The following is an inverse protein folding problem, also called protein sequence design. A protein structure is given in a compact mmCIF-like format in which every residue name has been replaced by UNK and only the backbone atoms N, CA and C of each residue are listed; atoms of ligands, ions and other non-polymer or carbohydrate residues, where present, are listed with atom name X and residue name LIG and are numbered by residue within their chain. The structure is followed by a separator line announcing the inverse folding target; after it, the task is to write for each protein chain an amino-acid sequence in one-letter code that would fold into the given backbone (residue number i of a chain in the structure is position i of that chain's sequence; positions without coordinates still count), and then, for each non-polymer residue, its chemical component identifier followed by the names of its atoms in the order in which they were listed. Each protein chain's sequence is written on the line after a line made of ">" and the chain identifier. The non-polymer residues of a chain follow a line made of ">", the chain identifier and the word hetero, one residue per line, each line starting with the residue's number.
data_IF_518666978550
#
_entry.id   IF_518666978550
#
_cell.length_a   1.000
_cell.length_b   1.000
_cell.length_c   1.000
_cell.angle_alpha   90.00
_cell.angle_beta   90.00
_cell.angle_gamma   90.00
#
_symmetry.space_group_name_H-M   'P 1'
#
loop_
_entity.id
_entity.type
_entity.pdbx_description
1 polymer ?
#
# COMPACT_ATOMS: atom_id res chain seq x y z
N UNK A 1 -2.49 -43.45 25.65
CA UNK A 1 -1.53 -45.16 25.80
C UNK A 1 -1.62 -45.99 24.79
N UNK A 2 -0.97 -46.03 23.93
CA UNK A 2 -0.80 -47.54 23.12
C UNK A 2 -1.57 -48.74 23.42
N UNK A 3 -1.31 -49.74 22.04
CA UNK A 3 -0.83 -49.82 21.30
C UNK A 3 -0.99 -50.58 19.57
N UNK A 4 -0.54 -50.99 19.04
CA UNK A 4 -0.73 -51.59 17.79
C UNK A 4 -0.51 -52.48 17.87
N UNK A 5 -1.40 -53.86 17.30
CA UNK A 5 -0.69 -55.35 16.46
C UNK A 5 -0.83 -55.55 15.04
N UNK A 6 0.77 -55.50 14.27
CA UNK A 6 0.62 -55.77 13.23
C UNK A 6 0.18 -57.34 12.16
N UNK A 7 0.12 -56.88 11.00
CA UNK A 7 0.25 -57.78 10.30
C UNK A 7 1.41 -57.94 9.24
N UNK A 8 2.22 -58.89 9.15
CA UNK A 8 2.93 -59.20 7.76
C UNK A 8 2.53 -59.89 6.42
N UNK A 9 3.42 -60.04 5.58
CA UNK A 9 3.45 -60.85 4.34
C UNK A 9 3.01 -60.08 3.06
N UNK A 10 3.79 -60.40 1.52
CA UNK A 10 4.88 -60.91 1.57
C UNK A 10 4.98 -60.84 -0.06
N UNK A 11 6.04 -60.26 -0.78
CA UNK A 11 7.01 -61.04 -1.55
C UNK A 11 6.24 -60.82 -3.16
N UNK A 12 6.30 -60.54 -3.96
CA UNK A 12 7.42 -60.43 -5.08
C UNK A 12 8.00 -60.16 -6.27
N UNK A 13 9.37 -60.78 -6.80
CA UNK A 13 10.22 -60.29 -7.25
C UNK A 13 9.78 -60.32 -9.04
N UNK A 14 9.85 -59.29 -9.60
CA UNK A 14 10.16 -59.95 -11.74
C UNK A 14 11.75 -59.29 -12.01
N UNK A 15 12.29 -59.97 -12.88
CA UNK A 15 13.55 -60.27 -13.49
C UNK A 15 13.39 -60.45 -14.38
N UNK A 16 13.84 -60.01 -15.45
CA UNK A 16 14.42 -60.56 -16.87
C UNK A 16 14.92 -59.48 -17.64
N UNK A 17 16.21 -59.45 -17.92
CA UNK A 17 17.32 -60.33 -18.64
C UNK A 17 16.51 -60.21 -19.92
N UNK A 18 17.03 -60.07 -21.14
CA UNK A 18 18.23 -60.17 -22.11
C UNK A 18 18.89 -58.85 -23.34
N UNK A 19 19.59 -59.23 -23.40
CA UNK A 19 20.87 -60.18 -23.83
C UNK A 19 21.27 -60.15 -25.44
N UNK A 20 22.15 -59.67 -26.12
CA UNK A 20 22.90 -60.70 -27.31
C UNK A 20 24.17 -59.16 -27.77
N UNK A 21 25.01 -59.87 -27.59
CA UNK A 21 25.94 -60.26 -28.12
C UNK A 21 25.94 -60.38 -29.38
N UNK A 22 27.17 -59.81 -30.39
CA UNK A 22 28.59 -60.52 -30.68
C UNK A 22 29.54 -59.94 -31.93
N UNK A 23 30.54 -59.72 -31.77
CA UNK A 23 31.60 -60.10 -32.40
C UNK A 23 32.08 -59.27 -33.99
N UNK A 24 33.81 -58.66 -33.54
CA UNK A 24 34.41 -59.25 -34.55
C UNK A 24 35.00 -57.37 -34.75
N UNK A 25 36.56 -56.96 -34.44
CA UNK A 25 37.68 -57.41 -34.93
C UNK A 25 37.62 -56.31 -36.49
N UNK A 26 38.58 -55.55 -36.96
CA UNK A 26 40.27 -55.58 -36.44
C UNK A 26 40.56 -54.51 -37.41
N UNK A 27 41.79 -53.42 -37.17
CA UNK A 27 42.22 -52.35 -37.80
C UNK A 27 41.67 -51.18 -38.54
N UNK A 28 42.34 -50.65 -39.11
CA UNK A 28 43.57 -49.72 -38.99
C UNK A 28 43.51 -48.23 -39.50
N UNK A 29 43.94 -47.25 -39.53
CA UNK A 29 44.58 -46.58 -39.53
C UNK A 29 43.66 -45.18 -40.68
N UNK A 30 44.28 -43.75 -40.51
CA UNK A 30 44.10 -42.65 -41.29
C UNK A 30 42.57 -42.05 -41.11
N UNK A 31 42.04 -41.14 -39.88
CA UNK A 31 42.31 -39.85 -40.93
C UNK A 31 42.33 -38.84 -39.41
N UNK A 32 43.84 -38.91 -39.07
CA UNK A 32 43.50 -37.62 -37.89
C UNK A 32 43.90 -36.26 -38.18
N UNK A 33 42.68 -35.24 -38.72
CA UNK A 33 42.77 -33.65 -38.53
C UNK A 33 41.56 -33.30 -38.90
N UNK A 34 40.17 -33.56 -39.10
CA UNK A 34 39.33 -32.63 -39.36
C UNK A 34 38.16 -33.06 -37.68
N UNK A 35 38.57 -33.19 -36.51
CA UNK A 35 38.11 -33.25 -35.50
C UNK A 35 38.11 -32.51 -34.07
N UNK A 36 39.27 -31.33 -34.70
CA UNK A 36 39.29 -30.10 -33.61
C UNK A 36 38.51 -29.05 -33.84
N UNK A 37 37.86 -28.56 -35.09
CA UNK A 37 37.44 -27.21 -35.41
C UNK A 37 36.06 -27.26 -34.88
N UNK A 38 35.15 -28.42 -35.09
CA UNK A 38 33.73 -28.53 -34.69
C UNK A 38 33.30 -28.54 -33.24
N UNK A 39 34.57 -28.27 -31.81
CA UNK A 39 34.10 -27.93 -30.96
C UNK A 39 34.32 -27.03 -29.82
N UNK A 40 35.06 -25.74 -30.51
CA UNK A 40 34.83 -24.50 -30.44
C UNK A 40 34.04 -23.72 -30.63
N UNK A 41 33.65 -23.61 -31.86
CA UNK A 41 32.23 -23.02 -32.35
C UNK A 41 30.83 -22.75 -31.27
N UNK A 42 30.53 -24.56 -31.56
CA UNK A 42 29.45 -24.98 -30.71
C UNK A 42 29.68 -24.42 -29.37
N UNK A 43 30.50 -24.17 -28.75
CA UNK A 43 31.04 -23.56 -27.15
C UNK A 43 31.16 -22.16 -27.18
N UNK A 44 31.36 -21.70 -27.82
CA UNK A 44 30.97 -20.05 -28.00
C UNK A 44 29.70 -19.30 -28.13
N UNK A 45 28.84 -20.07 -28.94
CA UNK A 45 27.63 -20.06 -29.28
C UNK A 45 26.85 -20.24 -28.06
N UNK A 46 26.73 -21.31 -27.00
CA UNK A 46 26.44 -22.02 -26.10
C UNK A 46 26.42 -20.76 -24.90
N UNK A 47 28.26 -20.32 -25.20
CA UNK A 47 28.30 -18.75 -24.45
C UNK A 47 28.10 -17.44 -24.37
N UNK A 48 27.58 -17.52 -25.29
CA UNK A 48 26.98 -16.26 -25.81
C UNK A 48 25.44 -16.23 -25.44
N UNK A 49 24.51 -16.92 -26.22
CA UNK A 49 22.98 -17.56 -25.72
C UNK A 49 23.01 -17.14 -23.93
N UNK A 50 23.98 -17.90 -23.25
CA UNK A 50 24.28 -17.98 -21.81
C UNK A 50 24.37 -16.28 -21.24
N UNK A 51 25.23 -15.55 -22.06
CA UNK A 51 25.46 -14.10 -21.88
C UNK A 51 24.64 -13.33 -22.07
N UNK A 52 23.42 -13.19 -23.17
CA UNK A 52 22.02 -12.40 -23.73
C UNK A 52 20.86 -13.27 -22.71
N UNK A 53 20.79 -14.30 -22.15
CA UNK A 53 19.69 -14.48 -21.12
C UNK A 53 20.07 -13.98 -19.94
N UNK A 54 21.56 -13.82 -19.73
CA UNK A 54 21.52 -13.30 -18.13
C UNK A 54 21.98 -11.62 -18.26
N UNK A 55 21.86 -11.04 -19.38
CA UNK A 55 22.16 -9.91 -19.38
C UNK A 55 20.24 -9.12 -19.68
N UNK A 56 19.32 -9.95 -20.44
CA UNK A 56 18.15 -9.81 -20.24
C UNK A 56 17.42 -9.96 -18.97
N UNK A 57 17.99 -11.09 -18.36
CA UNK A 57 17.35 -11.23 -16.76
C UNK A 57 18.15 -9.76 -15.95
N UNK A 58 19.06 -9.27 -15.69
CA UNK A 58 19.58 -8.09 -15.12
C UNK A 58 18.98 -6.62 -15.10
N UNK A 59 18.63 -6.92 -16.42
CA UNK A 59 17.72 -5.77 -17.47
C UNK A 59 15.97 -5.66 -16.76
N UNK A 60 15.91 -6.80 -17.05
CA UNK A 60 14.52 -6.80 -16.29
C UNK A 60 14.14 -6.96 -14.50
N UNK A 61 15.61 -7.28 -13.79
CA UNK A 61 15.91 -7.02 -12.42
C UNK A 61 15.88 -5.48 -11.81
N UNK A 62 16.73 -4.93 -12.75
CA UNK A 62 16.49 -3.29 -13.03
C UNK A 62 15.68 -2.96 -12.84
N UNK A 63 15.01 -2.87 -14.21
CA UNK A 63 13.28 -2.39 -14.60
C UNK A 63 12.52 -2.55 -13.37
N UNK A 64 12.24 -3.79 -13.19
CA UNK A 64 11.55 -3.97 -11.69
C UNK A 64 12.12 -3.24 -10.31
N UNK A 65 13.04 -3.55 -10.22
CA UNK A 65 13.60 -2.28 -8.84
C UNK A 65 13.78 -1.06 -9.07
N UNK A 66 13.70 -0.54 -10.14
CA UNK A 66 13.40 1.63 -11.01
C UNK A 66 11.34 1.77 -10.63
N UNK A 67 11.10 0.49 -10.52
CA UNK A 67 9.46 0.70 -10.90
C UNK A 67 9.05 0.47 -9.48
N UNK A 68 9.82 -0.39 -8.30
CA UNK A 68 9.52 -0.16 -7.08
C UNK A 68 10.25 0.53 -6.11
N UNK A 69 11.37 1.45 -6.87
CA UNK A 69 11.50 2.73 -6.38
C UNK A 69 10.96 3.75 -6.86
N UNK A 70 10.06 3.68 -8.08
CA UNK A 70 9.42 5.21 -8.35
C UNK A 70 8.11 4.70 -7.46
N UNK A 71 7.46 3.57 -7.31
CA UNK A 71 6.41 3.55 -6.40
C UNK A 71 6.41 4.22 -4.84
N UNK A 72 7.99 3.93 -4.33
CA UNK A 72 8.61 4.33 -3.04
C UNK A 72 8.96 5.66 -3.05
N UNK A 73 8.76 6.16 -4.21
CA UNK A 73 8.86 7.74 -4.22
C UNK A 73 7.46 9.04 -4.07
N UNK A 74 6.41 8.46 -3.67
CA UNK A 74 5.56 9.12 -3.31
C UNK A 74 5.78 9.34 -1.81
N UNK A 75 5.63 10.87 -1.77
CA UNK A 75 5.67 11.28 -0.29
C UNK A 75 4.50 11.06 0.23
N UNK A 76 4.94 9.96 1.34
CA UNK A 76 3.88 9.50 2.30
C UNK A 76 3.31 10.75 2.91
N UNK A 77 1.89 11.24 2.48
CA UNK A 77 1.34 12.14 3.83
C UNK A 77 0.96 11.95 5.54
N UNK A 78 1.70 12.14 5.94
CA UNK A 78 1.40 11.82 7.39
C UNK A 78 0.37 12.72 7.31
N UNK A 79 -1.02 12.01 7.82
CA UNK A 79 -2.30 12.92 8.42
C UNK A 79 -2.38 13.19 9.39
N UNK A 80 -1.87 12.52 10.55
CA UNK A 80 -1.71 12.60 11.89
C UNK A 80 -0.94 13.81 12.10
N UNK A 81 -0.35 14.17 11.59
CA UNK A 81 0.60 15.43 12.19
C UNK A 81 0.04 16.68 10.93
N UNK A 82 -0.95 16.06 10.25
CA UNK A 82 -1.78 17.28 9.55
C UNK A 82 -2.02 18.61 10.26
N UNK A 83 -3.09 18.09 11.33
CA UNK A 83 -3.31 19.11 12.63
C UNK A 83 -2.51 19.97 12.99
N UNK A 84 -1.25 19.70 13.35
CA UNK A 84 -0.10 20.24 14.07
C UNK A 84 0.45 21.24 13.11
N UNK A 85 0.68 20.89 11.31
CA UNK A 85 1.23 21.36 10.62
C UNK A 85 0.35 22.36 10.41
N UNK A 86 -1.19 22.37 10.33
CA UNK A 86 -2.01 23.22 10.17
C UNK A 86 -2.07 24.82 11.33
N UNK A 87 -1.53 24.49 12.36
CA UNK A 87 -1.49 25.50 13.43
C UNK A 87 -0.20 25.80 13.17
N UNK A 88 0.96 25.16 12.84
CA UNK A 88 2.25 26.18 12.60
C UNK A 88 1.88 27.05 11.13
N UNK A 89 1.14 26.66 10.49
CA UNK A 89 0.92 27.83 8.85
C UNK A 89 -0.09 28.96 9.84
N UNK A 90 -0.89 28.69 10.21
CA UNK A 90 -1.37 29.95 11.28
C UNK A 90 -0.73 31.21 11.43
N UNK A 91 0.19 30.37 12.64
CA UNK A 91 0.95 31.07 13.57
C UNK A 91 1.71 31.89 12.63
N UNK A 92 2.45 31.34 11.68
CA UNK A 92 3.59 31.81 10.32
C UNK A 92 2.53 33.00 10.09
N UNK A 93 1.40 32.82 10.13
CA UNK A 93 0.98 33.54 8.96
C UNK A 93 0.18 34.75 9.99
N UNK A 94 0.11 34.02 11.42
CA UNK A 94 -0.77 35.30 12.32
C UNK A 94 -1.85 35.43 12.35
N UNK A 95 -2.68 34.06 12.00
CA UNK A 95 -4.03 33.76 12.03
C UNK A 95 -4.71 32.65 13.06
N UNK A 96 -3.66 32.75 14.01
CA UNK A 96 -3.54 31.58 15.16
C UNK A 96 -4.82 32.28 16.57
N UNK A 97 -4.97 33.66 16.47
CA UNK A 97 -5.90 34.35 17.31
C UNK A 97 -7.24 34.15 16.66
N UNK A 98 -7.46 33.87 14.99
CA UNK A 98 -8.73 33.41 14.51
C UNK A 98 -9.12 32.09 14.65
N UNK A 99 -8.13 31.23 14.26
CA UNK A 99 -8.73 30.15 13.84
C UNK A 99 -8.58 29.03 15.06
N UNK A 100 -9.77 28.01 15.45
CA UNK A 100 -9.85 26.99 16.85
C UNK A 100 -9.85 25.70 16.24
N UNK A 101 -9.43 24.53 16.48
CA UNK A 101 -10.10 23.86 16.36
C UNK A 101 -11.10 23.14 17.00
N UNK A 102 -12.22 22.33 16.14
CA UNK A 102 -13.53 22.20 16.37
C UNK A 102 -13.63 20.50 16.61
N UNK A 103 -14.41 20.65 17.80
CA UNK A 103 -14.70 19.11 18.32
C UNK A 103 -15.45 18.57 17.66
N UNK A 104 -15.59 17.65 16.54
CA UNK A 104 -16.27 16.95 16.24
C UNK A 104 -17.30 16.12 16.98
N UNK A 105 -18.00 16.07 17.38
CA UNK A 105 -19.08 14.90 18.19
C UNK A 105 -19.81 14.41 17.47
N UNK A 106 -20.08 12.97 17.81
CA UNK A 106 -20.90 11.76 16.63
C UNK A 106 -22.26 12.78 17.50
N UNK A 107 -23.36 12.38 16.53
CA UNK A 107 -25.08 12.57 17.02
C UNK A 107 -25.15 11.41 17.71
N UNK A 108 -26.61 11.44 18.18
CA UNK A 108 -27.02 10.64 19.25
C UNK A 108 -27.95 9.89 18.17
N UNK A 109 -28.37 10.01 17.36
CA UNK A 109 -29.75 9.39 16.74
C UNK A 109 -28.88 8.89 15.51
N UNK A 110 -28.54 7.51 15.61
CA UNK A 110 -27.54 6.67 14.45
C UNK A 110 -28.64 5.83 14.13
N UNK A 111 -29.22 5.49 13.09
CA UNK A 111 -29.61 4.36 12.43
C UNK A 111 -29.06 3.70 11.49
N UNK A 112 -29.05 2.11 12.20
CA UNK A 112 -28.19 1.16 11.44
C UNK A 112 -29.02 0.30 10.86
N UNK A 113 -28.57 -0.57 9.57
CA UNK A 113 -29.45 -1.42 8.73
C UNK A 113 -28.27 -2.98 8.51
N UNK A 114 -28.88 -3.62 9.14
CA UNK A 114 -27.86 -4.93 8.78
C UNK A 114 -28.75 -6.21 8.37
N UNK A 115 -27.96 -7.05 7.58
CA UNK A 115 -28.47 -8.60 7.42
C UNK A 115 -27.58 -9.47 7.95
N UNK A 116 -28.49 -10.16 8.86
CA UNK A 116 -27.76 -11.18 9.05
C UNK A 116 -27.07 -12.45 8.67
N UNK A 117 -27.75 -12.86 7.22
CA UNK A 117 -27.24 -13.68 6.53
C UNK A 117 -27.78 -13.05 5.20
N UNK A 118 -27.27 -13.83 3.93
CA UNK A 118 -27.37 -13.09 2.51
C UNK A 118 -28.45 -13.22 2.39
N UNK A 119 -29.41 -14.07 2.58
CA UNK A 119 -30.46 -14.38 2.25
C UNK A 119 -31.76 -13.84 3.33
N UNK A 120 -31.29 -13.32 4.61
CA UNK A 120 -32.41 -13.02 5.81
C UNK A 120 -32.77 -12.03 5.29
N UNK A 121 -34.16 -11.15 6.20
CA UNK A 121 -34.45 -9.48 5.65
C UNK A 121 -33.52 -9.04 6.76
N UNK A 122 -33.15 -7.31 5.71
CA UNK A 122 -32.07 -6.44 6.71
C UNK A 122 -33.36 -5.84 7.98
N UNK A 123 -32.75 -5.74 8.83
CA UNK A 123 -32.65 -5.04 10.10
C UNK A 123 -32.72 -4.05 10.39
N UNK A 124 -33.43 -3.03 10.79
CA UNK A 124 -32.57 -1.38 10.78
C UNK A 124 -33.31 -1.62 12.69
N UNK A 125 -32.17 -0.85 13.43
CA UNK A 125 -32.15 -0.29 14.92
C UNK A 125 -31.59 0.75 14.75
N UNK A 126 -31.94 1.60 16.06
CA UNK A 126 -31.51 3.09 16.75
C UNK A 126 -30.08 2.38 17.29
N UNK A 127 -29.26 3.19 17.50
CA UNK A 127 -27.84 2.90 17.96
C UNK A 127 -27.93 3.85 19.48
N UNK A 128 -27.36 3.38 20.50
CA UNK A 128 -27.44 4.29 21.90
C UNK A 128 -25.71 4.51 21.47
N UNK A 129 -25.48 5.48 22.61
CA UNK A 129 -24.21 6.07 22.79
C UNK A 129 -23.13 4.71 23.08
N UNK A 130 -23.61 3.87 23.98
CA UNK A 130 -22.60 2.96 23.97
C UNK A 130 -22.55 2.01 23.06
N UNK A 131 -23.68 1.11 22.44
CA UNK A 131 -23.43 0.52 21.24
C UNK A 131 -22.83 1.21 20.16
N UNK A 132 -22.76 2.68 19.93
CA UNK A 132 -21.77 3.34 19.08
C UNK A 132 -20.44 3.11 19.32
N UNK A 133 -20.13 3.06 20.46
CA UNK A 133 -18.64 2.57 21.29
C UNK A 133 -18.02 1.16 20.87
N UNK A 134 -19.20 0.34 21.19
CA UNK A 134 -18.85 -1.13 20.73
C UNK A 134 -18.88 -1.30 19.37
N UNK A 135 -19.74 -0.63 18.43
CA UNK A 135 -19.77 -0.95 16.84
C UNK A 135 -18.42 0.30 16.13
N UNK A 136 -18.08 1.03 17.20
CA UNK A 136 -16.67 1.74 16.68
C UNK A 136 -15.19 0.62 16.76
N UNK A 137 -15.51 -0.28 18.15
CA UNK A 137 -14.08 -1.14 18.29
C UNK A 137 -14.22 -1.79 17.41
N UNK A 138 -15.94 -2.50 16.99
CA UNK A 138 -15.98 -3.65 16.16
C UNK A 138 -14.90 -3.23 14.98
N UNK A 139 -15.53 -2.34 14.38
CA UNK A 139 -15.04 -1.64 12.71
C UNK A 139 -13.35 -1.44 13.38
N UNK A 140 -12.97 -0.97 14.20
CA UNK A 140 -11.37 -0.80 14.40
C UNK A 140 -10.82 -2.58 14.18
N UNK A 141 -11.45 -3.35 14.72
CA UNK A 141 -10.56 -4.71 14.63
C UNK A 141 -11.13 -5.40 13.53
N UNK A 142 -11.90 -4.99 12.79
CA UNK A 142 -12.03 -5.53 11.49
C UNK A 142 -11.08 -4.96 10.59
N UNK A 143 -11.08 -2.99 10.67
CA UNK A 143 -9.67 -2.91 10.14
C UNK A 143 -8.59 -3.27 10.30
N UNK A 144 -7.90 -3.38 11.57
CA UNK A 144 -6.67 -4.22 11.94
C UNK A 144 -6.94 -5.52 11.90
N UNK A 145 -7.47 -6.27 11.36
CA UNK A 145 -7.51 -7.90 10.83
C UNK A 145 -7.24 -7.49 9.56
N UNK A 146 -8.03 -7.09 8.91
CA UNK A 146 -7.82 -6.39 7.36
C UNK A 146 -6.36 -6.36 6.70
N UNK A 147 -6.20 -5.08 7.75
CA UNK A 147 -4.65 -4.29 7.49
C UNK A 147 -3.85 -5.34 8.28
N UNK A 148 -4.05 -6.11 8.59
CA UNK A 148 -2.90 -7.15 9.38
C UNK A 148 -1.92 -6.62 10.83
N UNK A 149 -2.98 -5.40 10.79
CA UNK A 149 -2.24 -4.46 11.97
C UNK A 149 -1.64 -3.55 11.13
N UNK A 150 -1.40 -3.07 9.95
CA UNK A 150 -0.80 -2.22 9.18
C UNK A 150 0.21 -2.56 8.11
N UNK A 151 0.57 -4.16 8.13
CA UNK A 151 1.70 -4.70 7.42
C UNK A 151 0.93 -4.81 6.25
N UNK A 152 -0.50 -5.07 5.75
CA UNK A 152 -1.10 -5.00 4.39
C UNK A 152 -1.32 -3.55 4.01
N UNK A 153 -1.02 -3.12 3.14
CA UNK A 153 -1.78 -2.07 2.26
C UNK A 153 -2.87 -2.41 1.75
N UNK A 154 -3.68 -1.06 1.57
CA UNK A 154 -5.10 -1.15 1.26
C UNK A 154 -5.33 -0.75 -0.52
N UNK A 155 -5.46 -1.69 -1.10
CA UNK A 155 -5.77 -1.39 -2.93
C UNK A 155 -6.93 -0.86 -2.91
N UNK A 156 -7.16 0.11 -3.55
CA UNK A 156 -8.70 0.39 -4.06
C UNK A 156 -9.29 1.06 -2.60
N UNK A 157 -8.91 1.49 -1.81
CA UNK A 157 -9.68 2.41 -0.71
C UNK A 157 -9.95 3.61 -0.64
N UNK A 158 -11.18 4.52 -0.86
CA UNK A 158 -11.11 5.70 -0.36
C UNK A 158 -11.30 6.13 1.02
N UNK A 159 -10.29 7.17 1.64
CA UNK A 159 -9.70 7.53 2.62
C UNK A 159 -10.37 8.95 3.20
N UNK A 160 -11.30 9.25 3.44
CA UNK A 160 -12.01 10.21 4.17
C UNK A 160 -11.43 10.68 5.40
N UNK A 161 -10.62 11.80 5.44
CA UNK A 161 -10.15 12.72 6.94
C UNK A 161 -11.08 14.12 6.89
N UNK A 162 -11.56 14.08 8.09
CA UNK A 162 -11.89 15.28 7.95
C UNK A 162 -11.37 16.40 9.54
N UNK A 163 -10.86 17.28 8.91
CA UNK A 163 -10.30 18.54 9.99
C UNK A 163 -11.33 19.73 10.27
N UNK A 164 -11.71 19.82 11.32
CA UNK A 164 -12.53 20.82 11.79
C UNK A 164 -11.62 21.85 12.27
N UNK A 165 -12.17 23.31 11.58
CA UNK A 165 -11.65 24.40 12.35
C UNK A 165 -12.56 25.50 12.26
N UNK A 166 -12.74 25.96 12.89
CA UNK A 166 -13.51 27.43 13.20
C UNK A 166 -13.14 29.12 13.04
N UNK A 167 -13.10 29.79 11.99
CA UNK A 167 -12.63 31.24 12.67
C UNK A 167 -14.19 31.75 13.29
N UNK A 168 -12.65 32.20 14.69
CA UNK A 168 -13.23 33.16 15.23
C UNK A 168 -13.05 34.71 15.59
N UNK A 169 -13.95 35.57 15.88
CA UNK A 169 -12.90 36.84 15.34
C UNK A 169 -12.85 36.84 16.88
N UNK A 170 -12.05 37.81 17.45
CA UNK A 170 -11.42 38.29 18.57
C UNK A 170 -12.15 39.62 19.05
N UNK A 171 -12.90 40.38 18.32
CA UNK A 171 -13.05 41.21 17.98
C UNK A 171 -15.06 41.45 17.60
N UNK A 172 -15.35 42.64 18.07
CA UNK A 172 -16.86 42.29 17.47
C UNK A 172 -16.82 43.17 15.93
N UNK A 173 -17.87 42.57 15.50
CA UNK A 173 -17.70 43.20 14.47
C UNK A 173 -17.89 44.75 13.60
N UNK A 174 -18.65 45.29 14.66
CA UNK A 174 -18.21 46.86 14.43
C UNK A 174 -16.72 47.24 14.51
N UNK A 175 -16.40 46.80 15.89
CA UNK A 175 -14.91 46.89 16.24
C UNK A 175 -13.82 46.72 14.93
N UNK A 176 -13.86 45.38 14.01
CA UNK A 176 -13.16 45.33 13.12
C UNK A 176 -13.46 45.86 11.89
N UNK A 177 -14.49 46.18 11.55
CA UNK A 177 -15.09 46.67 10.23
C UNK A 177 -15.21 48.16 10.06
N UNK A 178 -15.54 48.77 11.40
CA UNK A 178 -15.32 50.30 11.59
C UNK A 178 -13.96 50.92 12.09
N UNK A 179 -13.66 50.28 13.32
CA UNK A 179 -12.40 50.76 13.76
C UNK A 179 -11.16 50.52 12.99
N UNK A 180 -11.03 49.40 12.72
CA UNK A 180 -10.16 48.20 12.19
C UNK A 180 -9.85 48.53 10.50
N UNK A 181 -11.35 48.68 9.90
CA UNK A 181 -11.32 49.48 8.36
C UNK A 181 -10.62 47.31 8.07
N UNK A 182 -10.97 46.09 8.61
CA UNK A 182 -10.57 44.57 7.98
C UNK A 182 -11.52 44.53 7.44
N UNK A 183 -11.49 43.60 6.54
CA UNK A 183 -12.96 42.59 6.11
C UNK A 183 -12.87 41.36 6.34
N UNK A 184 -13.80 41.26 7.92
CA UNK A 184 -13.55 39.89 8.02
C UNK A 184 -13.96 38.66 7.12
N UNK A 185 -14.17 39.05 5.64
CA UNK A 185 -14.06 37.62 4.85
C UNK A 185 -12.96 37.51 4.30
N UNK A 186 -11.80 38.26 4.35
CA UNK A 186 -10.76 37.98 3.63
C UNK A 186 -9.43 37.04 5.20
N UNK A 187 -9.93 37.18 6.10
CA UNK A 187 -9.68 36.36 7.22
C UNK A 187 -10.04 35.38 7.13
N UNK A 188 -11.31 35.05 6.93
CA UNK A 188 -11.80 33.82 6.80
C UNK A 188 -11.52 33.14 5.19
N UNK A 189 -10.96 33.61 4.62
CA UNK A 189 -10.59 33.03 3.02
C UNK A 189 -8.99 32.36 2.69
N UNK A 190 -8.39 33.43 3.64
CA UNK A 190 -7.06 33.26 4.10
C UNK A 190 -6.91 31.60 4.50
N UNK A 191 -7.54 31.51 5.92
CA UNK A 191 -7.35 30.43 6.68
C UNK A 191 -7.85 29.22 6.08
N UNK A 192 -8.99 29.41 5.28
CA UNK A 192 -9.44 28.21 4.19
C UNK A 192 -8.23 28.02 3.28
N UNK A 193 -7.93 29.29 2.78
CA UNK A 193 -6.66 29.07 1.55
C UNK A 193 -5.29 28.21 1.91
N UNK A 194 -5.16 28.53 3.68
CA UNK A 194 -3.82 27.71 3.89
C UNK A 194 -3.97 26.24 4.23
N UNK A 195 -5.13 25.77 4.98
CA UNK A 195 -5.79 24.60 5.01
C UNK A 195 -6.00 23.84 3.80
N UNK A 196 -5.99 24.38 2.52
CA UNK A 196 -6.39 23.66 1.43
C UNK A 196 -5.49 23.73 0.54
N UNK A 197 -4.21 24.67 0.49
CA UNK A 197 -3.02 24.32 0.00
C UNK A 197 -2.23 23.11 1.10
N UNK A 198 -2.49 23.38 2.50
CA UNK A 198 -1.31 22.11 3.43
C UNK A 198 -2.04 20.54 2.18
N UNK A 199 -3.31 20.39 2.47
CA UNK A 199 -3.95 19.22 1.64
C UNK A 199 -3.35 18.99 0.43
N UNK A 200 -3.03 19.92 -0.21
CA UNK A 200 -2.94 20.07 -2.28
C UNK A 200 -1.77 20.14 -1.75
N UNK A 201 -0.46 19.20 -1.29
CA UNK A 201 0.62 18.96 -1.52
C UNK A 201 1.38 20.17 -1.43
N UNK A 202 0.90 21.03 -0.16
CA UNK A 202 1.85 22.21 0.48
C UNK A 202 2.43 23.48 -0.26
N UNK A 203 1.66 24.03 -1.38
CA UNK A 203 2.66 24.92 -2.28
C UNK A 203 2.42 26.24 -1.48
N UNK A 204 3.25 26.82 -1.19
CA UNK A 204 4.06 27.87 -0.27
C UNK A 204 2.65 28.95 -0.49
N UNK A 205 2.18 30.12 0.24
CA UNK A 205 1.54 30.50 0.19
C UNK A 205 2.06 31.47 -1.14
N UNK A 206 3.35 31.99 -0.46
CA UNK A 206 3.98 32.75 -1.39
C UNK A 206 3.92 32.33 -3.25
N UNK A 207 3.62 31.30 -3.82
CA UNK A 207 3.65 30.74 -5.14
C UNK A 207 2.49 31.36 -5.41
N UNK A 208 1.77 31.95 -4.86
CA UNK A 208 0.18 32.25 -5.48
C UNK A 208 0.07 33.81 -5.41
N UNK A 209 1.13 34.46 -4.72
CA UNK A 209 0.90 36.23 -5.02
C UNK A 209 1.78 36.58 -5.79
N UNK A 210 2.40 36.05 -6.81
CA UNK A 210 2.69 36.31 -8.16
C UNK A 210 1.96 36.54 -9.24
#
# INVERSE_FOLDING_TARGET
>A
MKSEVSAKQGKKDFKKKNKIEDKKEESKEESKEDKEENKEDKKEEKKNEKKEEKKEDEDREEERQREREEREREEEIDFVALPNKLEAEHERLGLDHCVRPTIIKPGTDWSRKRQQTLLSDAEQATLTTENLVEEKKKSYDLLDALSRSGVMSFEHVTLHIVIGSTVQFEKCLIDTVIQENINPIEVSERANFVASSLVQNGLPFESFLN
#
